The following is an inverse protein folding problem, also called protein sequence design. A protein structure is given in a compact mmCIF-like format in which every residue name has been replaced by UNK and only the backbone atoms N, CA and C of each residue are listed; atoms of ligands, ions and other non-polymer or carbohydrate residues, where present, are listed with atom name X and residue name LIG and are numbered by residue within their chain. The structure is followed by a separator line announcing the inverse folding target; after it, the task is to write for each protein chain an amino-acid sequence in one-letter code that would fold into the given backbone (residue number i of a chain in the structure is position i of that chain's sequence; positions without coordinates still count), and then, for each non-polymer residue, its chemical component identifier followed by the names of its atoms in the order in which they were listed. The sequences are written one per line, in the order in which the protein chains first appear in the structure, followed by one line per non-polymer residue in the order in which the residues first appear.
data_IF_625131616121
#
_entry.id   IF_625131616121
#
_cell.length_a   1.000
_cell.length_b   1.000
_cell.length_c   1.000
_cell.angle_alpha   90.00
_cell.angle_beta   90.00
_cell.angle_gamma   90.00
#
_symmetry.space_group_name_H-M   'P 1'
#
loop_
_entity.id
_entity.type
_entity.pdbx_description
1 polymer ?
#
# COMPACT_ATOMS: atom_id res chain seq x y z
N UNK A 1 3.79 15.58 32.65
CA UNK A 1 2.77 15.81 31.54
C UNK A 1 3.94 15.50 30.58
N UNK A 2 3.97 14.40 29.17
CA UNK A 2 4.75 14.08 28.32
C UNK A 2 3.84 12.38 27.70
N UNK A 3 2.34 13.17 27.40
CA UNK A 3 1.99 11.73 26.63
C UNK A 3 2.88 11.94 24.91
N UNK A 4 3.93 11.18 25.34
CA UNK A 4 4.46 10.23 24.03
C UNK A 4 3.17 9.90 23.42
N UNK A 5 2.96 10.40 22.47
CA UNK A 5 2.12 9.54 21.51
C UNK A 5 2.67 7.98 20.99
N UNK A 6 2.74 7.15 21.68
CA UNK A 6 3.21 5.51 21.48
C UNK A 6 2.69 5.48 20.53
N UNK A 7 2.93 5.94 19.34
CA UNK A 7 2.74 5.47 17.61
C UNK A 7 2.88 4.01 18.15
N UNK A 8 2.06 3.31 17.62
CA UNK A 8 2.02 1.98 18.25
C UNK A 8 2.42 1.10 16.75
N UNK A 9 3.94 0.96 16.71
CA UNK A 9 4.40 0.63 15.15
C UNK A 9 3.99 -0.46 14.61
N UNK A 10 3.96 -1.77 16.17
CA UNK A 10 3.15 -2.67 15.10
C UNK A 10 1.46 -2.71 14.34
N UNK A 11 1.38 -2.04 15.22
CA UNK A 11 -0.34 -1.38 14.86
C UNK A 11 -0.46 -0.75 13.68
N UNK A 12 0.99 0.25 13.05
CA UNK A 12 1.46 0.93 11.69
C UNK A 12 1.73 -0.16 10.82
N UNK A 13 2.84 -1.14 11.29
CA UNK A 13 3.36 -2.58 10.14
C UNK A 13 2.15 -2.70 9.86
N UNK A 14 0.95 -3.20 10.99
CA UNK A 14 -0.07 -4.24 10.27
C UNK A 14 -1.14 -3.63 9.28
N UNK A 15 -1.21 -2.44 9.61
CA UNK A 15 -2.01 -1.22 8.52
C UNK A 15 -1.65 -1.23 7.41
N UNK A 16 -0.04 -0.92 6.98
CA UNK A 16 0.81 -1.34 6.00
C UNK A 16 0.68 -2.89 5.40
N UNK A 17 0.49 -3.50 6.22
CA UNK A 17 0.24 -4.87 5.59
C UNK A 17 -0.94 -5.51 4.75
N UNK A 18 -2.19 -4.52 5.42
CA UNK A 18 -3.45 -4.70 5.18
C UNK A 18 -3.67 -3.52 3.78
N UNK A 19 -2.99 -2.60 3.63
CA UNK A 19 -3.11 -1.73 2.47
C UNK A 19 -2.39 -2.29 1.36
N UNK A 20 -1.34 -3.52 1.86
CA UNK A 20 0.00 -3.53 0.69
C UNK A 20 -1.12 -4.58 -0.04
N UNK A 21 -1.76 -5.93 1.03
CA UNK A 21 -2.64 -6.68 0.38
C UNK A 21 -3.80 -6.33 -0.68
N UNK A 22 -4.42 -5.02 0.40
CA UNK A 22 -5.76 -4.49 -0.99
C UNK A 22 -5.32 -4.16 -2.16
N UNK A 23 -3.91 -3.52 -2.06
CA UNK A 23 -3.46 -3.19 -3.34
C UNK A 23 -3.35 -3.99 -4.65
N UNK A 24 -2.72 -5.46 -3.94
CA UNK A 24 -2.89 -6.63 -4.45
C UNK A 24 -4.01 -7.22 -5.41
N UNK A 25 -5.38 -7.17 -4.24
CA UNK A 25 -6.55 -7.98 -4.82
C UNK A 25 -6.82 -6.32 -6.02
N UNK A 26 -6.48 -5.30 -5.92
CA UNK A 26 -6.81 -4.46 -7.14
C UNK A 26 -6.30 -4.63 -8.16
N UNK A 27 -5.13 -5.10 -7.78
CA UNK A 27 -4.31 -5.68 -9.27
C UNK A 27 -4.83 -6.81 -10.01
N UNK A 28 -5.40 -7.49 -8.93
CA UNK A 28 -6.20 -8.82 -9.48
C UNK A 28 -7.31 -8.81 -10.79
N UNK A 29 -8.02 -8.02 -9.76
CA UNK A 29 -9.23 -7.12 -10.82
C UNK A 29 -9.25 -6.90 -12.09
N UNK A 30 -7.96 -6.42 -11.72
CA UNK A 30 -7.32 -6.16 -13.72
C UNK A 30 -7.05 -7.68 -14.35
N UNK A 31 -6.48 -8.13 -13.81
CA UNK A 31 -6.06 -9.48 -14.40
C UNK A 31 -7.55 -10.43 -14.82
N UNK A 32 -8.85 -10.15 -13.69
CA UNK A 32 -9.76 -10.84 -14.19
C UNK A 32 -10.66 -10.53 -15.11
N UNK A 33 -11.06 -9.09 -15.45
CA UNK A 33 -11.45 -8.00 -15.69
C UNK A 33 -11.32 -7.81 -17.31
N UNK A 34 -10.31 -8.11 -18.03
CA UNK A 34 -9.55 -8.15 -19.59
C UNK A 34 -9.44 -9.31 -19.81
N UNK A 35 -10.17 -10.98 -19.92
CA UNK A 35 -10.02 -11.44 -21.09
C UNK A 35 -11.09 -10.84 -22.11
N UNK A 36 -10.14 -10.32 -23.21
CA UNK A 36 -10.60 -9.28 -24.21
C UNK A 36 -10.97 -10.28 -25.36
N UNK A 37 -9.77 -11.91 -25.08
CA UNK A 37 -9.90 -12.55 -26.15
C UNK A 37 -10.73 -12.91 -25.75
N UNK A 38 -11.28 -13.25 -24.85
CA UNK A 38 -12.71 -14.04 -24.68
C UNK A 38 -14.54 -12.86 -25.54
N UNK A 39 -14.13 -11.77 -25.57
CA UNK A 39 -15.11 -10.86 -25.45
C UNK A 39 -15.56 -10.62 -27.04
N UNK A 40 -16.55 -11.39 -27.63
CA UNK A 40 -17.02 -11.41 -29.04
C UNK A 40 -17.43 -9.86 -29.71
N UNK A 41 -17.12 -9.41 -30.68
CA UNK A 41 -17.35 -8.28 -30.35
C UNK A 41 -16.20 -7.00 -30.86
N UNK A 42 -15.88 -6.78 -31.92
CA UNK A 42 -14.58 -5.68 -32.51
C UNK A 42 -15.09 -4.02 -31.99
N UNK A 43 -16.55 -3.97 -31.60
CA UNK A 43 -16.35 -2.24 -30.95
C UNK A 43 -16.48 -2.26 -29.03
N UNK A 44 -16.60 -3.73 -28.70
CA UNK A 44 -16.39 -3.47 -27.27
C UNK A 44 -15.19 -3.83 -26.92
N UNK A 45 -14.23 -4.52 -27.82
CA UNK A 45 -12.85 -4.15 -27.60
C UNK A 45 -12.03 -2.48 -27.51
N UNK A 46 -12.85 -2.20 -28.68
CA UNK A 46 -12.02 -0.75 -29.08
C UNK A 46 -12.63 0.09 -27.52
N UNK A 47 -13.96 -0.33 -26.96
CA UNK A 47 -14.65 1.03 -26.16
C UNK A 47 -13.88 0.44 -24.85
N UNK A 48 -13.76 -0.82 -24.65
CA UNK A 48 -12.40 -1.18 -23.53
C UNK A 48 -11.20 -0.53 -23.65
N UNK A 49 -9.98 -0.63 -24.47
CA UNK A 49 -8.86 -0.38 -25.35
C UNK A 49 -9.01 1.38 -24.90
N UNK A 50 -10.01 1.90 -25.41
CA UNK A 50 -9.94 3.58 -25.24
C UNK A 50 -10.65 3.87 -24.08
N UNK A 51 -10.52 2.83 -22.91
CA UNK A 51 -11.02 3.37 -21.82
C UNK A 51 -9.73 3.66 -20.96
N UNK A 52 -9.59 5.07 -20.07
CA UNK A 52 -8.21 5.15 -18.99
C UNK A 52 -8.47 4.57 -17.86
N UNK A 53 -9.43 4.12 -17.43
CA UNK A 53 -10.06 3.46 -16.34
C UNK A 53 -8.39 2.42 -15.96
N UNK A 54 -7.98 1.65 -17.08
CA UNK A 54 -7.19 0.62 -16.50
C UNK A 54 -5.95 1.34 -15.82
N UNK A 55 -5.62 2.53 -16.45
CA UNK A 55 -4.83 3.05 -16.09
C UNK A 55 -4.39 4.00 -14.81
N UNK A 56 -5.62 4.35 -14.35
CA UNK A 56 -6.11 5.05 -13.11
C UNK A 56 -6.03 3.89 -12.16
N UNK A 57 -6.44 2.53 -12.40
CA UNK A 57 -6.66 1.55 -11.29
C UNK A 57 -4.86 1.43 -10.92
N UNK A 58 -4.10 0.96 -12.10
CA UNK A 58 -2.91 0.90 -11.79
C UNK A 58 -2.22 1.98 -11.05
N UNK A 59 -2.48 3.26 -11.29
CA UNK A 59 -2.11 4.16 -10.39
C UNK A 59 -2.64 4.40 -8.75
N UNK A 60 -3.84 3.40 -8.37
CA UNK A 60 -3.89 3.40 -7.27
C UNK A 60 -3.40 2.54 -6.83
N UNK A 61 -3.18 1.24 -7.20
CA UNK A 61 -2.83 0.22 -6.69
C UNK A 61 -0.96 0.32 -6.62
N UNK A 62 -0.34 1.20 -6.86
CA UNK A 62 1.01 1.80 -7.38
C UNK A 62 0.70 2.73 -6.15
N UNK A 63 -0.03 3.82 -5.59
CA UNK A 63 -0.08 4.42 -4.64
C UNK A 63 0.31 3.42 -3.70
N UNK A 64 -1.05 2.96 -3.12
CA UNK A 64 -1.06 2.03 -1.98
C UNK A 64 0.20 1.69 -1.67
N UNK A 65 0.86 0.82 -2.53
CA UNK A 65 2.04 -0.22 -2.75
C UNK A 65 2.78 1.09 -1.67
N UNK A 66 3.29 2.24 -2.35
CA UNK A 66 4.17 2.88 -2.03
C UNK A 66 4.04 3.87 -0.94
N UNK A 67 2.40 4.17 -0.49
CA UNK A 67 2.39 4.14 0.89
C UNK A 67 2.55 3.58 2.14
N UNK A 68 1.92 2.10 1.78
CA UNK A 68 2.37 0.81 2.66
C UNK A 68 4.18 0.43 2.61
N UNK A 69 4.81 1.18 1.94
CA UNK A 69 6.26 0.76 2.41
C UNK A 69 7.00 2.69 2.55
N UNK A 70 6.17 3.38 2.66
CA UNK A 70 6.59 4.52 3.31
C UNK A 70 6.18 4.33 4.90
N UNK A 71 4.89 3.69 4.84
CA UNK A 71 5.12 3.17 6.58
C UNK A 71 5.75 2.74 7.32
N UNK A 72 6.14 1.50 6.48
CA UNK A 72 7.21 0.57 7.42
C UNK A 72 7.82 1.00 7.30
N UNK A 73 9.02 2.22 6.23
CA UNK A 73 10.32 2.53 6.68
C UNK A 73 10.08 3.83 7.56
N UNK A 74 8.89 4.18 7.87
CA UNK A 74 8.75 5.14 8.97
C UNK A 74 9.05 4.82 10.02
N UNK A 75 8.03 3.08 10.13
CA UNK A 75 7.86 2.32 11.66
C UNK A 75 9.62 2.18 11.93
N UNK A 76 10.12 1.41 11.21
CA UNK A 76 11.96 1.03 11.43
C UNK A 76 12.84 2.27 11.49
N UNK A 77 12.35 3.38 11.01
CA UNK A 77 13.31 4.92 11.80
C UNK A 77 12.72 5.32 12.92
N UNK A 78 11.36 5.26 13.60
CA UNK A 78 11.14 5.27 14.94
C UNK A 78 11.39 4.60 15.78
N UNK A 79 11.48 3.21 15.47
CA UNK A 79 12.15 1.88 16.88
C UNK A 79 13.24 2.09 16.55
N UNK A 80 14.53 2.44 15.57
CA UNK A 80 15.70 2.48 15.52
C UNK A 80 16.03 3.90 16.57
N UNK A 81 15.55 5.16 16.30
CA UNK A 81 15.67 6.22 17.11
C UNK A 81 14.90 5.96 18.65
N UNK A 82 13.98 5.28 18.69
CA UNK A 82 13.45 4.61 20.53
C UNK A 82 14.99 4.18 21.03
N UNK A 83 15.11 2.87 20.51
CA UNK A 83 16.50 2.43 20.72
C UNK A 83 17.93 2.92 21.17
N UNK A 84 18.33 3.85 19.95
CA UNK A 84 19.20 4.91 20.12
C UNK A 84 19.19 5.94 21.56
N UNK A 85 17.70 6.08 21.27
CA UNK A 85 17.65 7.16 22.99
C UNK A 85 17.43 5.92 24.02
N UNK A 86 17.14 5.15 24.45
CA UNK A 86 17.42 3.90 25.39
C UNK A 86 18.22 3.90 26.10
N UNK A 87 19.04 3.38 25.38
CA UNK A 87 20.72 3.33 25.02
C UNK A 87 21.19 4.17 25.90
N UNK A 88 20.87 5.56 25.28
CA UNK A 88 21.58 6.49 25.67
C UNK A 88 21.03 7.30 27.34
N UNK A 89 19.96 6.89 27.65
CA UNK A 89 19.44 6.84 29.16
C UNK A 89 18.59 6.21 29.62
N UNK A 90 19.48 5.05 29.98
CA UNK A 90 19.58 4.04 31.40
C UNK A 90 18.65 4.48 32.36
N UNK A 91 17.25 4.37 32.63
CA UNK A 91 16.90 4.62 33.86
C UNK A 91 17.34 3.98 34.85
N UNK A 92 17.87 4.43 35.87
CA UNK A 92 18.92 4.27 36.98
C UNK A 92 17.49 3.98 38.23
#
# INVERSE_FOLDING_TARGET
MGESTHIDLDRLRHLAGRISAAADEVAEIRGARWDLDGLPGSSVRTSVEAAPIAGEIDGVAENLHQWATAARASADAFERADAANGDRFPLR
#
